data_IF_119562760143
#
_entry.id   IF_119562760143
#
_cell.length_a   1.000
_cell.length_b   1.000
_cell.length_c   1.000
_cell.angle_alpha   90.00
_cell.angle_beta   90.00
_cell.angle_gamma   90.00
#
_symmetry.space_group_name_H-M   'P 1'
#
loop_
_entity.id
_entity.type
_entity.pdbx_description
1 polymer ?
#
# COMPACT_ATOMS: atom_id res chain seq x y z
N UNK A 1 35.91 34.08 30.70
CA UNK A 1 35.08 33.66 28.97
C UNK A 1 34.82 32.25 29.18
N UNK A 2 33.56 31.66 28.59
CA UNK A 2 33.49 30.33 27.58
C UNK A 2 32.58 29.60 28.81
N UNK A 3 31.29 29.76 29.10
CA UNK A 3 30.56 28.44 29.50
C UNK A 3 30.28 27.86 28.13
N UNK A 4 30.17 26.43 28.21
CA UNK A 4 29.89 25.74 26.72
C UNK A 4 28.46 25.40 27.02
N UNK A 5 27.72 26.46 25.82
CA UNK A 5 26.19 26.04 25.58
C UNK A 5 26.63 23.96 25.37
N UNK A 6 25.59 23.35 26.16
CA UNK A 6 25.25 22.28 25.68
C UNK A 6 23.59 22.00 24.77
N UNK A 7 23.80 21.68 23.42
CA UNK A 7 22.86 22.08 22.46
C UNK A 7 21.84 20.66 22.84
N UNK A 8 20.96 20.66 23.33
CA UNK A 8 19.84 19.91 23.37
C UNK A 8 19.52 19.27 21.54
N UNK A 9 20.09 17.92 21.64
CA UNK A 9 18.95 17.64 19.95
C UNK A 9 17.83 17.78 20.06
N UNK A 10 17.54 18.24 19.10
CA UNK A 10 16.31 18.30 19.04
C UNK A 10 15.62 16.76 18.31
N UNK A 11 14.55 15.92 18.67
CA UNK A 11 13.93 14.59 18.34
C UNK A 11 14.10 14.74 16.69
N UNK A 12 14.92 14.54 15.92
CA UNK A 12 14.33 14.50 14.78
C UNK A 12 12.84 13.56 14.39
N UNK A 13 12.13 14.36 14.13
CA UNK A 13 10.84 13.48 13.77
C UNK A 13 11.27 12.58 12.61
N UNK A 14 11.82 11.58 12.98
CA UNK A 14 11.65 10.23 12.15
C UNK A 14 10.34 10.04 11.72
N UNK A 15 10.63 10.55 9.99
CA UNK A 15 9.85 10.52 9.44
C UNK A 15 9.62 9.01 9.06
N UNK A 16 8.91 8.44 10.00
CA UNK A 16 8.79 6.39 9.83
C UNK A 16 7.79 6.88 8.69
N UNK A 17 8.92 6.18 7.50
CA UNK A 17 8.24 5.93 6.17
C UNK A 17 7.76 5.22 6.18
N UNK A 18 5.94 5.96 6.58
CA UNK A 18 4.81 5.11 6.57
C UNK A 18 4.79 3.91 4.87
N UNK A 19 4.87 2.97 5.48
CA UNK A 19 5.38 1.85 4.28
C UNK A 19 3.90 1.73 3.60
N UNK A 20 3.74 2.54 2.58
CA UNK A 20 2.57 2.38 2.21
C UNK A 20 2.68 1.04 1.08
N UNK A 21 1.38 0.40 0.85
CA UNK A 21 1.67 -0.94 -0.04
C UNK A 21 0.40 -0.62 -0.89
N UNK A 22 0.47 -1.25 -2.13
CA UNK A 22 -1.03 -0.70 -3.01
C UNK A 22 -0.71 -2.41 -3.21
N UNK A 23 -1.97 -2.84 -3.73
CA UNK A 23 -3.08 -3.67 -4.06
C UNK A 23 -3.64 -3.19 -5.30
N UNK A 24 -3.32 -3.98 -6.46
CA UNK A 24 -3.80 -3.68 -8.00
C UNK A 24 -4.63 -5.03 -8.34
N UNK A 25 -6.41 -4.70 -7.84
CA UNK A 25 -6.72 -5.67 -8.19
C UNK A 25 -7.64 -5.05 -9.90
N UNK A 26 -7.23 -5.91 -10.66
CA UNK A 26 -8.29 -5.99 -12.03
C UNK A 26 -8.14 -7.31 -13.06
N UNK A 27 -9.22 -7.68 -13.26
CA UNK A 27 -9.31 -9.28 -13.76
C UNK A 27 -8.97 -9.67 -15.11
N UNK A 28 -8.19 -7.94 -15.57
CA UNK A 28 -7.83 -7.97 -17.24
C UNK A 28 -6.04 -7.23 -17.42
N UNK A 29 -5.76 -7.46 -15.89
CA UNK A 29 -4.59 -6.89 -15.80
C UNK A 29 -3.29 -7.69 -16.61
N UNK A 30 -2.39 -7.39 -17.53
CA UNK A 30 -1.19 -8.03 -18.25
C UNK A 30 -0.15 -7.70 -17.87
N UNK A 31 0.61 -8.24 -16.87
CA UNK A 31 1.93 -7.70 -16.69
C UNK A 31 2.87 -7.54 -17.54
N UNK A 32 2.63 -8.21 -18.66
CA UNK A 32 3.88 -8.09 -19.75
C UNK A 32 3.48 -6.87 -21.21
N UNK A 33 2.05 -5.93 -20.80
CA UNK A 33 1.52 -4.95 -21.49
C UNK A 33 2.65 -3.68 -20.94
N UNK A 34 2.68 -2.89 -21.97
CA UNK A 34 4.22 -1.95 -21.79
C UNK A 34 3.47 -0.88 -20.81
N UNK A 35 2.15 -0.19 -20.95
CA UNK A 35 1.30 0.29 -19.84
C UNK A 35 1.30 -0.08 -18.55
N UNK A 36 1.15 -1.23 -18.82
CA UNK A 36 0.93 -1.95 -17.12
C UNK A 36 2.62 -1.77 -16.66
N UNK A 37 3.23 -2.29 -17.31
CA UNK A 37 4.63 -2.05 -16.84
C UNK A 37 4.82 -0.72 -16.63
N UNK A 38 5.07 0.53 -17.44
CA UNK A 38 4.98 1.59 -17.06
C UNK A 38 3.90 2.23 -15.60
N UNK A 39 3.30 1.72 -15.64
CA UNK A 39 2.07 2.33 -14.34
C UNK A 39 2.92 1.76 -13.34
N UNK A 40 3.19 0.55 -13.01
CA UNK A 40 3.84 -0.66 -12.34
C UNK A 40 5.33 0.33 -11.67
N UNK A 41 5.85 0.53 -12.83
CA UNK A 41 7.45 1.03 -12.42
C UNK A 41 6.98 2.61 -11.80
N UNK A 42 6.02 3.17 -12.05
CA UNK A 42 6.00 5.07 -11.63
C UNK A 42 4.99 4.46 -10.44
N UNK A 43 4.46 3.41 -10.16
CA UNK A 43 3.84 3.51 -8.81
C UNK A 43 4.55 2.79 -8.04
N UNK A 44 5.87 1.84 -7.90
CA UNK A 44 6.57 1.57 -7.30
C UNK A 44 7.91 2.88 -6.83
N UNK A 45 8.11 3.74 -7.41
CA UNK A 45 8.63 5.24 -7.34
C UNK A 45 8.34 5.56 -6.03
N UNK A 46 6.90 5.60 -5.38
CA UNK A 46 6.12 6.38 -4.50
C UNK A 46 5.77 5.38 -3.38
N UNK A 47 5.37 4.21 -3.73
CA UNK A 47 4.72 3.38 -3.03
C UNK A 47 5.88 2.03 -2.11
N UNK A 48 6.23 1.45 -1.01
CA UNK A 48 7.09 0.24 -0.97
C UNK A 48 7.40 -0.70 -1.61
N UNK A 49 5.82 -0.89 -1.96
CA UNK A 49 5.73 -2.28 -2.70
C UNK A 49 4.44 -1.86 -3.55
N UNK A 50 4.00 -3.12 -4.92
CA UNK A 50 3.14 -2.77 -5.60
C UNK A 50 2.74 -4.28 -5.88
N UNK A 51 1.34 -5.07 -5.26
CA UNK A 51 1.01 -6.54 -5.55
C UNK A 51 -0.36 -6.62 -6.65
N UNK A 52 -0.09 -7.22 -7.38
CA UNK A 52 -0.75 -7.43 -8.48
C UNK A 52 -1.53 -8.48 -8.39
N UNK A 53 -3.18 -8.97 -8.69
CA UNK A 53 -3.69 -9.95 -8.62
C UNK A 53 -5.44 -9.53 -10.06
N UNK A 54 -5.94 -10.68 -10.21
CA UNK A 54 -7.09 -11.04 -10.85
C UNK A 54 -8.08 -11.03 -10.12
N UNK A 55 -8.14 -11.44 -8.78
CA UNK A 55 -8.86 -12.26 -8.48
C UNK A 55 -9.45 -11.21 -6.95
N UNK A 56 -10.89 -11.50 -6.65
CA UNK A 56 -11.10 -10.60 -5.13
C UNK A 56 -10.06 -11.34 -4.07
N UNK A 57 -10.09 -12.90 -3.86
CA UNK A 57 -9.16 -13.85 -3.24
C UNK A 57 -7.92 -13.48 -3.13
N UNK A 58 -7.32 -12.81 -4.17
CA UNK A 58 -5.80 -12.73 -4.37
C UNK A 58 -5.62 -11.34 -3.22
N UNK A 59 -6.66 -9.88 -3.83
CA UNK A 59 -6.40 -9.44 -2.56
C UNK A 59 -6.46 -9.58 -1.11
N UNK A 60 -7.87 -10.52 -1.00
CA UNK A 60 -8.01 -10.89 0.65
C UNK A 60 -6.70 -11.42 0.98
N UNK A 61 -5.80 -12.09 0.32
CA UNK A 61 -4.70 -13.05 0.90
C UNK A 61 -3.67 -11.99 0.86
N UNK A 62 -3.06 -11.32 0.02
CA UNK A 62 -2.38 -9.87 0.25
C UNK A 62 -2.45 -9.23 1.48
N UNK A 63 -3.73 -8.88 2.04
CA UNK A 63 -4.18 -8.07 3.02
C UNK A 63 -4.21 -8.95 4.51
N UNK A 64 -4.65 -10.22 4.12
CA UNK A 64 -3.91 -11.55 5.39
C UNK A 64 -2.48 -11.45 5.89
N UNK A 65 -1.95 -11.35 4.53
CA UNK A 65 -0.26 -11.17 4.71
C UNK A 65 0.48 -10.02 5.57
N UNK A 66 -0.65 -8.96 5.69
CA UNK A 66 -0.11 -7.54 5.77
C UNK A 66 0.07 -7.99 7.50
N UNK A 67 1.07 -7.60 8.07
CA UNK A 67 1.45 -7.61 9.49
C UNK A 67 0.80 -5.91 10.00
N UNK A 68 1.23 -4.82 9.79
CA UNK A 68 1.16 -4.07 10.56
C UNK A 68 1.73 -2.91 9.00
N UNK A 69 0.91 -2.41 8.94
CA UNK A 69 0.94 -1.56 7.46
C UNK A 69 -0.38 -0.50 7.08
N UNK A 70 0.10 0.08 6.32
CA UNK A 70 -1.65 0.60 5.51
C UNK A 70 -1.48 0.18 4.11
N UNK A 71 -2.24 -0.55 3.31
CA UNK A 71 -2.53 -0.66 1.92
C UNK A 71 -3.68 0.45 1.11
N UNK A 72 -3.14 0.67 0.37
CA UNK A 72 -4.02 1.28 -0.87
C UNK A 72 -4.43 0.38 -1.81
N UNK A 73 -5.57 -0.20 -2.05
CA UNK A 73 -6.28 -1.02 -3.07
C UNK A 73 -6.88 -0.30 -4.58
N UNK A 74 -6.35 -0.51 -5.29
CA UNK A 74 -7.05 0.32 -6.83
C UNK A 74 -7.24 -1.16 -7.14
N UNK A 75 -8.89 -1.21 -7.21
CA UNK A 75 -9.63 -1.96 -8.31
C UNK A 75 -10.45 -1.60 -9.65
N UNK A 76 -10.22 -2.21 -10.27
CA UNK A 76 -11.06 -2.05 -12.11
C UNK A 76 -12.73 -2.01 -11.80
N UNK A 77 -13.51 -1.61 -12.15
CA UNK A 77 -14.91 -1.94 -12.43
C UNK A 77 -15.39 -2.45 -11.38
N UNK A 78 -16.37 -3.49 -11.77
CA UNK A 78 -16.92 -4.37 -10.89
C UNK A 78 -16.36 -4.74 -9.53
N UNK A 79 -14.94 -5.45 -9.44
CA UNK A 79 -14.34 -5.99 -8.85
C UNK A 79 -14.20 -5.48 -7.35
N UNK A 80 -14.57 -3.81 -7.27
CA UNK A 80 -14.46 -3.07 -6.35
C UNK A 80 -15.41 -3.02 -5.79
N UNK A 81 -16.81 -3.42 -6.32
CA UNK A 81 -17.87 -3.57 -5.67
C UNK A 81 -17.92 -4.69 -4.61
N UNK A 82 -17.68 -5.83 -4.87
CA UNK A 82 -17.36 -7.20 -4.18
C UNK A 82 -16.14 -7.23 -3.29
N UNK A 83 -15.17 -6.49 -3.41
CA UNK A 83 -14.00 -6.67 -2.86
C UNK A 83 -14.58 -5.60 -1.62
N UNK A 84 -14.98 -4.15 -1.27
CA UNK A 84 -15.27 -3.28 -0.29
C UNK A 84 -16.19 -3.67 0.73
N UNK A 85 -17.31 -4.53 0.09
CA UNK A 85 -18.00 -5.70 1.38
C UNK A 85 -17.31 -6.89 1.89
N UNK A 86 -16.31 -7.06 1.10
CA UNK A 86 -15.79 -8.58 1.38
C UNK A 86 -14.53 -7.83 2.75
N UNK A 87 -14.12 -6.69 2.34
CA UNK A 87 -13.38 -6.03 3.34
C UNK A 87 -13.39 -5.19 4.45
N UNK A 88 -14.82 -4.76 4.34
CA UNK A 88 -15.47 -4.32 5.13
C UNK A 88 -15.64 -4.80 6.41
N UNK A 89 -16.42 -6.70 5.90
CA UNK A 89 -16.21 -7.68 7.01
C UNK A 89 -14.83 -8.31 7.71
N UNK A 90 -14.01 -7.77 7.52
CA UNK A 90 -12.48 -8.50 8.15
C UNK A 90 -11.89 -7.66 9.49
N UNK A 91 -12.46 -8.63 10.29
CA UNK A 91 -11.83 -8.47 11.86
C UNK A 91 -10.36 -7.80 11.70
N UNK A 92 -9.41 -7.73 10.61
CA UNK A 92 -7.85 -7.17 10.38
C UNK A 92 -7.70 -6.16 10.10
N UNK A 93 -8.92 -5.55 9.41
CA UNK A 93 -9.09 -4.63 8.69
C UNK A 93 -9.64 -3.23 9.18
N UNK A 94 -8.89 -2.23 9.39
CA UNK A 94 -9.94 -0.87 9.24
C UNK A 94 -9.89 -0.12 8.47
N UNK A 95 -10.99 -0.02 7.36
CA UNK A 95 -11.47 0.36 6.15
C UNK A 95 -12.07 1.39 6.46
N UNK A 96 -11.93 2.49 5.45
CA UNK A 96 -12.01 3.79 5.10
C UNK A 96 -12.32 4.16 4.11
#
# INVERSE_FOLDING_TARGET
MSGRKSTAAMPSKRRMAQNYLVIWVDGSIDENNDDCRNTLAKLRTVVSDVNVCTTPEGCIKFLNEIDDGKAFIISSGTLGQHLVADIHGMPKVDAI
#
